data_IF_365970149775
#
_entry.id   IF_365970149775
#
_cell.length_a   1.000
_cell.length_b   1.000
_cell.length_c   1.000
_cell.angle_alpha   90.00
_cell.angle_beta   90.00
_cell.angle_gamma   90.00
#
_symmetry.space_group_name_H-M   'P 1'
#
loop_
_entity.id
_entity.type
_entity.pdbx_description
1 polymer ?
#
# COMPACT_ATOMS: atom_id res chain seq x y z
N UNK A 1 -7.93 -34.95 -2.97
CA UNK A 1 -8.12 -33.85 -4.25
C UNK A 1 -7.00 -32.47 -3.34
N UNK A 2 -5.79 -32.46 -3.23
CA UNK A 2 -5.40 -31.91 -2.37
C UNK A 2 -5.54 -30.11 -3.05
N UNK A 3 -5.68 -29.20 -2.43
CA UNK A 3 -5.87 -28.14 -3.01
C UNK A 3 -4.50 -27.11 -2.89
N UNK A 4 -3.68 -27.22 -3.56
CA UNK A 4 -2.24 -26.45 -4.01
C UNK A 4 -3.03 -24.67 -3.81
N UNK A 5 -2.39 -24.49 -2.40
CA UNK A 5 -2.76 -23.14 -2.07
C UNK A 5 -1.32 -22.36 -3.01
N UNK A 6 -1.15 -22.03 -4.17
CA UNK A 6 -0.64 -21.14 -4.49
C UNK A 6 -0.31 -19.75 -3.86
N UNK A 7 0.81 -19.64 -3.04
CA UNK A 7 1.24 -18.73 -2.07
C UNK A 7 1.71 -17.86 -3.33
N UNK A 8 0.81 -16.50 -4.09
CA UNK A 8 1.45 -15.26 -5.15
C UNK A 8 2.02 -14.28 -3.78
N UNK A 9 3.46 -14.07 -3.80
CA UNK A 9 3.81 -12.61 -3.39
C UNK A 9 4.04 -11.88 -4.27
N UNK A 10 2.78 -10.55 -3.80
CA UNK A 10 3.25 -9.60 -4.90
C UNK A 10 4.17 -8.90 -4.49
N UNK A 11 5.01 -8.88 -5.70
CA UNK A 11 6.33 -8.24 -5.78
C UNK A 11 6.63 -7.26 -5.54
N UNK A 12 6.01 -6.36 -4.59
CA UNK A 12 5.97 -5.14 -3.80
C UNK A 12 7.50 -4.87 -3.21
N UNK A 13 8.06 -3.71 -3.34
CA UNK A 13 9.47 -3.20 -2.92
C UNK A 13 9.24 -2.10 -1.73
N UNK A 14 9.13 -1.83 -0.05
CA UNK A 14 8.92 -0.93 0.73
C UNK A 14 9.90 -0.78 1.77
N UNK A 15 10.53 -0.19 2.24
CA UNK A 15 11.26 0.37 3.79
C UNK A 15 11.10 -0.70 4.45
N UNK A 16 11.59 -1.50 5.09
CA UNK A 16 11.29 -2.08 6.00
C UNK A 16 11.03 -1.61 7.39
N UNK A 17 10.91 -0.52 7.33
CA UNK A 17 11.02 0.26 9.02
C UNK A 17 11.04 1.80 8.90
N UNK A 18 9.99 3.04 9.64
CA UNK A 18 10.06 4.21 9.79
C UNK A 18 9.86 4.84 10.56
N UNK A 19 10.74 5.56 10.79
CA UNK A 19 10.38 6.25 12.22
C UNK A 19 9.76 7.99 11.91
N UNK A 20 9.31 8.10 13.05
CA UNK A 20 9.29 9.35 12.79
C UNK A 20 8.82 10.23 14.47
N UNK A 21 8.57 11.08 14.80
CA UNK A 21 8.12 12.17 15.95
C UNK A 21 6.96 12.38 15.66
N UNK A 22 6.38 11.88 16.43
CA UNK A 22 4.61 12.21 16.77
C UNK A 22 4.12 13.63 16.19
N UNK A 23 2.87 13.89 15.72
CA UNK A 23 2.72 14.90 14.37
C UNK A 23 3.49 15.24 13.44
N UNK A 24 4.18 14.67 13.11
CA UNK A 24 5.12 14.57 11.68
C UNK A 24 4.26 13.93 10.58
N UNK A 25 3.96 14.43 9.50
CA UNK A 25 3.48 13.71 8.40
C UNK A 25 4.46 12.65 7.89
N UNK A 26 4.30 11.29 7.55
CA UNK A 26 4.71 10.58 7.63
C UNK A 26 4.44 9.61 5.66
N UNK A 27 5.14 9.79 4.96
CA UNK A 27 5.47 9.00 3.68
C UNK A 27 5.92 7.66 3.54
N UNK A 28 5.21 6.58 3.64
CA UNK A 28 5.43 5.20 2.98
C UNK A 28 5.59 4.78 1.63
N UNK A 29 6.69 4.33 0.99
CA UNK A 29 6.70 4.45 -0.46
C UNK A 29 6.69 2.62 -0.99
N UNK A 30 6.61 2.68 -1.83
CA UNK A 30 6.25 1.36 -2.50
C UNK A 30 6.92 1.38 -3.58
N UNK A 31 7.29 0.38 -4.32
CA UNK A 31 7.12 -0.07 -5.52
C UNK A 31 6.93 -0.96 -6.03
N UNK A 32 6.66 -1.43 -7.52
CA UNK A 32 5.26 -1.76 -7.90
C UNK A 32 6.00 -2.83 -9.50
N UNK A 33 7.27 -3.09 -9.35
CA UNK A 33 7.83 -3.49 -10.34
C UNK A 33 7.34 -4.39 -11.81
N UNK A 34 6.31 -4.94 -11.25
CA UNK A 34 5.57 -6.34 -11.97
C UNK A 34 4.48 -6.03 -12.15
N UNK A 35 3.58 -5.08 -11.79
CA UNK A 35 2.15 -4.02 -11.80
C UNK A 35 1.93 -4.64 -13.00
N UNK A 36 0.18 -5.08 -13.04
CA UNK A 36 -0.15 -5.45 -14.43
C UNK A 36 -1.09 -4.00 -15.07
N UNK A 37 -1.64 -3.87 -16.09
CA UNK A 37 -2.31 -2.36 -15.95
C UNK A 37 -3.29 -2.56 -15.56
N UNK A 38 -3.91 -3.14 -15.28
CA UNK A 38 -5.28 -3.26 -14.81
C UNK A 38 -5.62 -3.54 -13.37
N UNK A 39 -4.31 -3.84 -12.77
CA UNK A 39 -4.70 -3.98 -11.10
C UNK A 39 -4.71 -3.01 -10.26
N UNK A 40 -5.30 -3.13 -9.22
CA UNK A 40 -5.28 -2.20 -7.84
C UNK A 40 -4.23 -2.20 -7.14
N UNK A 41 -3.87 -1.02 -6.44
CA UNK A 41 -2.78 -1.07 -5.76
C UNK A 41 -3.78 -0.81 -4.27
N UNK A 42 -4.04 -1.72 -3.32
CA UNK A 42 -4.13 -1.36 -2.17
C UNK A 42 -3.16 -1.58 -1.02
N UNK A 43 -3.40 -0.47 -0.45
CA UNK A 43 -3.06 -0.36 0.69
C UNK A 43 -3.75 -0.58 2.64
N UNK A 44 -2.63 -1.48 3.21
CA UNK A 44 -3.39 -2.13 4.48
C UNK A 44 -2.75 -1.96 5.35
N UNK A 45 -3.20 -1.72 6.94
CA UNK A 45 -2.71 -1.72 7.98
C UNK A 45 -2.82 -2.77 9.00
N UNK A 46 -1.58 -3.28 9.28
CA UNK A 46 -2.07 -4.15 10.64
C UNK A 46 -1.29 -3.82 12.05
N UNK A 47 -1.90 -3.49 12.99
CA UNK A 47 -1.37 -3.40 14.71
C UNK A 47 -1.32 -4.94 14.77
N UNK A 48 -0.30 -4.97 16.36
CA UNK A 48 0.21 -6.09 16.63
C UNK A 48 -0.98 -6.77 17.18
N UNK A 49 -1.48 -8.67 17.07
CA UNK A 49 -3.21 -8.54 17.93
C UNK A 49 -3.89 -8.86 16.61
N UNK A 50 -4.10 -8.21 15.80
CA UNK A 50 -4.92 -7.92 14.73
C UNK A 50 -4.91 -8.44 13.31
N UNK A 51 -6.17 -8.42 12.76
CA UNK A 51 -6.11 -8.88 11.25
C UNK A 51 -5.78 -7.25 10.13
N UNK A 52 -5.19 -7.92 9.20
CA UNK A 52 -5.23 -6.64 8.31
C UNK A 52 -6.57 -5.39 7.98
N UNK A 53 -6.10 -4.61 8.42
CA UNK A 53 -7.30 -3.48 8.40
C UNK A 53 -6.84 -3.08 6.76
N UNK A 54 -8.11 -2.90 5.92
CA UNK A 54 -8.00 -1.81 4.88
C UNK A 54 -8.14 -0.57 5.01
N UNK A 55 -7.15 0.21 4.19
CA UNK A 55 -7.11 2.03 3.92
C UNK A 55 -7.41 2.70 3.19
N UNK A 56 -7.00 2.02 1.79
CA UNK A 56 -7.55 2.64 0.29
C UNK A 56 -6.77 1.94 -0.51
N UNK A 57 -7.11 2.32 -1.63
CA UNK A 57 -6.99 1.73 -2.88
C UNK A 57 -7.41 2.61 -4.43
N UNK A 58 -6.34 2.40 -5.38
CA UNK A 58 -6.23 3.40 -6.04
C UNK A 58 -5.38 2.59 -7.75
N UNK A 59 -5.99 3.08 -8.97
CA UNK A 59 -5.16 2.69 -9.93
C UNK A 59 -4.14 3.53 -10.25
N UNK A 60 -4.66 4.73 -10.48
CA UNK A 60 -3.52 5.52 -10.35
C UNK A 60 -3.91 7.22 -9.69
N UNK A 61 -3.09 8.12 -9.91
CA UNK A 61 -3.52 9.28 -9.52
C UNK A 61 -3.35 9.58 -7.53
N UNK A 62 -4.21 10.27 -7.28
CA UNK A 62 -4.54 10.61 -5.30
C UNK A 62 -5.93 10.03 -5.47
N UNK A 63 -5.76 9.97 -3.89
CA UNK A 63 -7.02 9.09 -3.45
C UNK A 63 -6.68 9.32 -1.84
N UNK A 64 -7.72 10.34 -1.06
CA UNK A 64 -7.77 10.35 0.56
C UNK A 64 -8.58 9.13 1.07
N UNK A 65 -7.95 9.12 1.98
CA UNK A 65 -8.43 7.98 3.29
C UNK A 65 -9.57 8.29 3.72
N UNK A 66 -10.50 7.22 4.34
CA UNK A 66 -11.67 7.86 4.81
C UNK A 66 -11.40 8.33 5.94
N UNK A 67 -12.15 9.49 6.25
CA UNK A 67 -12.18 10.19 7.59
C UNK A 67 -10.89 11.37 7.37
N UNK A 68 -10.17 11.34 6.21
CA UNK A 68 -9.21 12.52 6.52
C UNK A 68 -8.24 12.13 6.76
N UNK A 69 -7.65 10.69 7.17
CA UNK A 69 -6.34 10.08 7.76
C UNK A 69 -4.87 9.58 7.10
N UNK A 70 -5.41 10.48 5.99
CA UNK A 70 -4.04 10.82 5.02
C UNK A 70 -4.34 10.35 3.13
N UNK A 71 -3.60 10.37 2.96
CA UNK A 71 -3.61 10.32 0.87
C UNK A 71 -2.99 9.28 0.52
N UNK A 72 -3.37 8.38 -0.58
CA UNK A 72 -2.57 7.51 -1.31
C UNK A 72 -2.37 8.53 -2.75
N UNK A 73 -1.16 8.35 -3.22
CA UNK A 73 -0.78 9.18 -4.62
C UNK A 73 -0.02 7.48 -4.59
N UNK A 74 -0.15 7.42 -6.24
CA UNK A 74 0.10 6.09 -7.44
C UNK A 74 0.84 7.34 -8.70
N UNK A 75 1.66 6.65 -8.58
CA UNK A 75 2.29 6.97 -10.07
C UNK A 75 1.71 7.20 -11.63
N UNK A 76 1.22 7.89 -12.79
CA UNK A 76 0.86 7.12 -13.92
C UNK A 76 1.30 6.37 -14.86
N UNK A 77 2.80 5.80 -14.18
CA UNK A 77 2.58 4.49 -14.59
C UNK A 77 2.64 3.27 -14.07
N UNK A 78 2.42 3.47 -12.68
CA UNK A 78 2.03 2.91 -11.43
C UNK A 78 2.76 1.76 -10.89
N UNK A 79 4.23 2.18 -11.40
CA UNK A 79 5.54 1.42 -10.57
C UNK A 79 6.11 1.84 -9.62
N UNK A 80 4.96 3.44 -8.95
CA UNK A 80 5.14 3.19 -7.62
C UNK A 80 3.82 3.96 -7.07
N UNK A 81 3.70 3.94 -5.24
CA UNK A 81 2.88 4.61 -4.62
C UNK A 81 3.30 4.75 -3.39
N UNK A 82 2.86 5.79 -2.92
CA UNK A 82 3.22 6.20 -1.28
C UNK A 82 2.06 6.82 -0.59
N UNK A 83 1.91 6.52 0.92
CA UNK A 83 0.50 6.02 1.64
C UNK A 83 1.44 7.54 2.57
N UNK A 84 0.59 8.90 2.73
CA UNK A 84 0.94 9.39 3.41
C UNK A 84 0.07 9.96 5.00
N UNK A 85 0.46 9.41 6.01
CA UNK A 85 -0.52 9.68 7.33
C UNK A 85 -0.15 10.68 8.38
#
# INVERSE_FOLDING_TARGET
FSMAVAVARAQVQQEPSLETTESTVICINCSHPKIQTNDYIYWYRQLPGRGPEFLVGALRGSKELPKGAGRLQVSADRRSSSLCL
#
